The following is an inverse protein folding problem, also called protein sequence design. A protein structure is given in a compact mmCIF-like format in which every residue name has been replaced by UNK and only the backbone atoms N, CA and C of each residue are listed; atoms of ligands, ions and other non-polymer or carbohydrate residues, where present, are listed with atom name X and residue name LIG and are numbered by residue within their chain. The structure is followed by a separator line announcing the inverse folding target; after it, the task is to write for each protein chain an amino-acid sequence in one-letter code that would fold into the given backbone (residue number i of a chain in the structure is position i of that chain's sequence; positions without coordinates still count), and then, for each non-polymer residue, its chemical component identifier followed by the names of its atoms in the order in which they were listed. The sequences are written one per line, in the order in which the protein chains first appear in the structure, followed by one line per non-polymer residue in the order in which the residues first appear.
data_IF_893384047949
#
_entry.id   IF_893384047949
#
_cell.length_a   1.000
_cell.length_b   1.000
_cell.length_c   1.000
_cell.angle_alpha   90.00
_cell.angle_beta   90.00
_cell.angle_gamma   90.00
#
_symmetry.space_group_name_H-M   'P 1'
#
loop_
_entity.id
_entity.type
_entity.pdbx_description
1 polymer ?
#
# COMPACT_ATOMS: atom_id res chain seq x y z
N UNK A 1 -18.02 5.76 17.69
CA UNK A 1 -17.47 7.39 17.24
C UNK A 1 -15.72 6.86 16.87
N UNK A 2 -15.54 6.57 18.35
CA UNK A 2 -14.15 6.67 18.50
C UNK A 2 -13.20 6.02 17.26
N UNK A 3 -13.38 4.98 16.89
CA UNK A 3 -12.74 4.04 16.00
C UNK A 3 -12.71 4.55 14.48
N UNK A 4 -14.07 5.00 14.02
CA UNK A 4 -13.88 6.03 12.93
C UNK A 4 -12.89 6.95 12.49
N UNK A 5 -13.03 7.58 13.92
CA UNK A 5 -12.31 8.71 13.93
C UNK A 5 -10.49 8.05 13.88
N UNK A 6 -10.21 7.00 14.07
CA UNK A 6 -8.74 6.62 14.28
C UNK A 6 -8.52 5.69 12.69
N UNK A 7 -9.61 5.77 11.69
CA UNK A 7 -9.53 5.38 10.53
C UNK A 7 -9.39 6.44 9.54
N UNK A 8 -10.10 7.94 9.84
CA UNK A 8 -10.05 8.88 9.11
C UNK A 8 -8.26 9.42 9.09
N UNK A 9 -7.60 9.52 10.16
CA UNK A 9 -5.98 9.62 10.18
C UNK A 9 -5.32 9.04 9.23
N UNK A 10 -6.07 7.60 9.17
CA UNK A 10 -5.13 6.54 7.89
C UNK A 10 -4.95 7.04 6.37
N UNK A 11 -5.88 7.79 6.45
CA UNK A 11 -6.22 8.61 4.83
C UNK A 11 -4.89 9.45 4.19
N UNK A 12 -3.76 9.59 5.00
CA UNK A 12 -3.20 10.61 5.17
C UNK A 12 -1.79 10.27 4.41
N UNK A 13 -1.28 10.84 3.55
CA UNK A 13 -0.34 10.21 2.10
C UNK A 13 0.55 9.79 2.81
N UNK A 14 1.34 9.74 3.90
CA UNK A 14 2.56 9.10 4.90
C UNK A 14 2.39 7.79 5.40
N UNK A 15 0.97 7.49 5.37
CA UNK A 15 0.34 6.11 6.16
C UNK A 15 1.33 5.89 7.55
N UNK A 16 1.81 6.74 8.16
CA UNK A 16 2.29 6.71 9.34
C UNK A 16 1.38 7.84 10.44
N UNK A 17 1.08 7.19 11.63
CA UNK A 17 0.09 7.77 12.66
C UNK A 17 0.86 7.86 14.04
N UNK A 18 1.40 8.91 14.47
CA UNK A 18 2.06 9.02 15.69
C UNK A 18 0.64 8.28 16.93
N UNK A 19 1.97 8.16 17.42
CA UNK A 19 0.90 7.19 19.01
C UNK A 19 -0.07 8.95 19.64
N UNK A 20 0.57 10.18 20.01
CA UNK A 20 0.19 11.11 20.49
C UNK A 20 -1.07 11.92 19.52
N UNK A 21 -1.13 11.98 18.27
CA UNK A 21 -2.18 12.18 17.67
C UNK A 21 -3.62 10.88 17.80
N UNK A 22 -2.99 9.71 17.71
CA UNK A 22 -4.23 8.70 18.18
C UNK A 22 -4.71 8.86 19.73
N UNK A 23 -3.73 8.93 21.01
CA UNK A 23 -4.13 9.32 22.17
C UNK A 23 -5.32 10.34 22.21
N UNK A 24 -4.86 11.63 21.39
CA UNK A 24 -5.53 12.98 21.70
C UNK A 24 -7.01 13.21 21.14
N UNK A 25 -7.04 12.56 20.19
CA UNK A 25 -8.24 12.24 19.24
C UNK A 25 -9.07 11.53 19.87
N UNK A 26 -8.22 10.00 20.16
CA UNK A 26 -9.61 9.36 20.82
C UNK A 26 -10.19 9.94 22.65
N UNK A 27 -8.63 10.32 22.78
CA UNK A 27 -8.91 11.16 24.84
C UNK A 27 -8.74 9.84 25.31
N UNK A 28 -7.91 9.39 25.37
CA UNK A 28 -7.80 8.05 25.98
C UNK A 28 -6.34 8.45 26.59
N UNK A 29 -5.79 6.91 27.82
CA UNK A 29 -4.63 7.32 28.32
C UNK A 29 -2.87 6.32 26.94
N UNK A 30 -1.89 7.13 27.39
CA UNK A 30 -0.97 6.13 26.55
C UNK A 30 -0.87 4.89 26.25
N UNK A 31 -1.16 4.27 27.54
CA UNK A 31 -1.01 2.71 27.75
C UNK A 31 -2.29 2.02 27.25
N UNK A 32 -3.68 3.20 26.37
CA UNK A 32 -4.68 2.79 26.19
C UNK A 32 -4.13 2.75 24.42
N UNK A 33 -3.36 3.20 23.63
CA UNK A 33 -3.55 3.54 22.27
C UNK A 33 -3.31 2.29 21.67
N UNK A 34 -2.40 1.01 21.96
CA UNK A 34 -2.04 0.10 21.00
C UNK A 34 -3.56 -0.95 21.23
N UNK A 35 -4.48 -1.17 22.34
CA UNK A 35 -5.55 -1.81 22.44
C UNK A 35 -6.44 -1.23 21.80
N UNK A 36 -6.27 0.21 21.31
CA UNK A 36 -7.56 1.06 20.92
C UNK A 36 -6.91 0.14 18.68
N UNK A 37 -6.34 0.12 18.63
CA UNK A 37 -5.18 0.05 17.02
C UNK A 37 -6.08 -1.31 17.17
N UNK A 38 -5.61 -2.07 18.30
CA UNK A 38 -5.95 -3.70 17.65
C UNK A 38 -7.34 -4.28 17.64
N UNK A 39 -8.32 -2.93 18.00
CA UNK A 39 -9.88 -3.16 18.05
C UNK A 39 -10.20 -2.50 16.79
N UNK A 40 -9.27 -1.96 16.13
CA UNK A 40 -9.59 -1.27 15.02
C UNK A 40 -9.53 -2.55 13.75
N UNK A 41 -8.21 -2.91 14.00
CA UNK A 41 -7.56 -4.28 13.18
C UNK A 41 -8.76 -5.20 13.22
N UNK A 42 -9.12 -5.82 14.78
CA UNK A 42 -9.45 -6.55 14.69
C UNK A 42 -11.70 -6.27 14.22
N UNK A 43 -11.86 -4.85 14.01
CA UNK A 43 -13.29 -4.48 13.68
C UNK A 43 -12.85 -4.07 11.62
N UNK A 44 -11.50 -4.62 11.10
CA UNK A 44 -11.20 -4.86 9.99
C UNK A 44 -11.12 -3.54 9.27
N UNK A 45 -11.04 -2.72 9.99
CA UNK A 45 -11.08 -1.26 9.71
C UNK A 45 -9.46 -0.68 9.30
N UNK A 46 -8.55 -1.25 9.73
CA UNK A 46 -7.11 -0.67 9.05
C UNK A 46 -6.28 -2.37 9.26
N UNK A 47 -5.52 -2.47 8.38
CA UNK A 47 -4.10 -2.90 8.53
C UNK A 47 -3.11 -2.32 8.49
N UNK A 48 -2.47 -2.50 9.63
CA UNK A 48 -1.19 -2.17 9.95
C UNK A 48 -0.41 -2.43 11.03
N UNK A 49 0.75 -1.72 11.20
CA UNK A 49 1.78 -2.33 11.93
C UNK A 49 2.29 -1.20 13.12
N UNK A 50 2.83 -1.99 14.54
CA UNK A 50 2.82 -0.95 15.31
C UNK A 50 4.70 -0.69 15.50
N UNK A 51 5.05 0.06 15.39
CA UNK A 51 6.16 0.96 15.21
C UNK A 51 6.11 1.22 16.85
N UNK A 52 6.58 0.63 18.08
CA UNK A 52 6.22 0.73 19.65
C UNK A 52 7.94 1.47 19.94
N UNK A 53 9.29 1.60 19.13
CA UNK A 53 10.11 2.27 19.33
C UNK A 53 10.17 4.02 19.13
N UNK A 54 9.36 4.07 17.89
CA UNK A 54 8.98 5.14 17.42
C UNK A 54 7.66 5.88 17.45
N UNK A 55 7.34 5.41 18.08
CA UNK A 55 5.44 5.68 19.00
C UNK A 55 4.46 5.80 17.68
N UNK A 56 5.02 5.19 16.50
CA UNK A 56 4.24 5.12 15.05
C UNK A 56 3.27 3.91 14.89
N UNK A 57 2.36 4.64 14.39
CA UNK A 57 1.50 3.66 13.48
C UNK A 57 1.35 3.00 12.21
N UNK A 58 2.01 2.27 11.48
CA UNK A 58 2.06 2.35 10.33
C UNK A 58 1.00 1.56 9.15
N UNK A 59 0.07 2.24 8.80
CA UNK A 59 -0.99 1.91 7.76
C UNK A 59 -1.07 1.35 6.47
N UNK A 60 -0.70 -0.26 6.31
CA UNK A 60 -1.32 -0.67 4.97
C UNK A 60 -2.31 -0.78 4.26
N UNK A 61 -3.15 -0.63 4.84
CA UNK A 61 -4.51 -0.11 4.29
C UNK A 61 -5.65 0.32 5.04
N UNK A 62 -6.52 1.34 4.77
CA UNK A 62 -7.65 1.55 5.81
C UNK A 62 -9.31 1.06 4.85
N UNK A 63 -10.30 0.93 5.30
CA UNK A 63 -11.33 1.06 4.78
C UNK A 63 -11.73 2.30 4.72
N UNK A 64 -12.18 3.28 3.89
CA UNK A 64 -13.05 4.48 3.00
C UNK A 64 -14.19 4.54 3.89
N UNK A 65 -14.53 5.45 4.64
CA UNK A 65 -16.25 5.93 5.50
C UNK A 65 -17.23 5.48 4.08
N UNK A 66 -16.03 6.66 3.03
CA UNK A 66 -17.39 7.18 2.55
C UNK A 66 -16.91 6.63 1.00
N UNK A 67 -17.13 5.67 -0.30
CA UNK A 67 -16.82 5.15 -1.11
C UNK A 67 -17.35 6.45 -2.59
N UNK A 68 -16.71 7.25 -3.09
CA UNK A 68 -17.59 8.68 -3.83
C UNK A 68 -16.82 8.36 -5.23
N UNK A 69 -16.94 9.40 -6.14
CA UNK A 69 -16.73 10.08 -7.21
C UNK A 69 -14.78 9.83 -6.83
N UNK A 70 -14.16 10.96 -5.78
CA UNK A 70 -12.84 10.71 -5.94
C UNK A 70 -12.22 9.26 -5.75
N UNK A 71 -12.67 8.93 -4.94
CA UNK A 71 -12.33 6.96 -4.53
C UNK A 71 -12.33 5.92 -5.90
N UNK A 72 -13.44 5.96 -6.80
CA UNK A 72 -13.27 6.12 -8.13
C UNK A 72 -12.73 6.31 -9.15
N UNK A 73 -12.18 7.81 -9.02
CA UNK A 73 -11.02 8.01 -9.91
C UNK A 73 -9.69 7.78 -9.22
N UNK A 74 -9.41 7.73 -8.24
CA UNK A 74 -8.16 7.65 -7.78
C UNK A 74 -8.07 5.99 -7.65
N UNK A 75 -8.71 5.09 -7.74
CA UNK A 75 -9.07 3.47 -7.90
C UNK A 75 -8.77 3.82 -9.80
N UNK A 76 -9.26 4.55 -10.80
CA UNK A 76 -8.62 4.09 -11.78
C UNK A 76 -7.64 4.97 -12.29
N UNK A 77 -7.14 5.48 -11.76
CA UNK A 77 -5.32 6.06 -12.22
C UNK A 77 -4.55 4.89 -11.70
N UNK A 78 -5.03 4.26 -10.60
CA UNK A 78 -3.77 2.86 -10.06
C UNK A 78 -3.93 1.64 -11.05
N UNK A 79 -5.31 1.54 -11.23
CA UNK A 79 -5.34 0.24 -12.29
C UNK A 79 -4.49 0.62 -13.19
N UNK A 80 -5.21 2.06 -14.03
CA UNK A 80 -4.18 2.52 -15.20
C UNK A 80 -3.06 2.71 -15.25
N UNK A 81 -2.09 2.54 -14.53
CA UNK A 81 -0.98 3.13 -14.02
C UNK A 81 -0.24 1.39 -13.59
N UNK A 82 -0.72 0.47 -13.13
CA UNK A 82 -0.76 -0.95 -13.09
C UNK A 82 -0.82 -1.76 -14.36
N UNK A 83 -1.49 -1.65 -14.91
CA UNK A 83 -2.24 -2.23 -16.58
C UNK A 83 -0.76 -1.46 -17.19
N UNK A 84 -0.14 -0.35 -17.52
CA UNK A 84 0.67 0.36 -17.68
C UNK A 84 2.54 -0.73 -17.72
N UNK A 85 1.98 -0.47 -16.22
CA UNK A 85 3.54 -1.49 -15.62
C UNK A 85 3.49 -3.39 -15.97
N UNK A 86 2.42 -3.52 -16.25
CA UNK A 86 2.45 -4.77 -16.58
C UNK A 86 2.74 -4.78 -17.81
N UNK A 87 2.33 -4.50 -18.67
CA UNK A 87 2.39 -3.98 -20.43
C UNK A 87 3.78 -3.79 -20.67
N UNK A 88 4.78 -2.88 -19.68
CA UNK A 88 5.96 -2.38 -19.81
C UNK A 88 6.96 -3.57 -19.61
N UNK A 89 6.45 -5.02 -18.25
CA UNK A 89 7.14 -5.98 -18.22
C UNK A 89 7.30 -7.18 -19.29
N UNK A 90 6.22 -7.45 -19.81
CA UNK A 90 5.75 -7.96 -20.83
C UNK A 90 6.54 -7.58 -22.02
N UNK A 91 7.05 -6.11 -22.55
CA UNK A 91 7.38 -5.96 -23.66
C UNK A 91 9.38 -6.34 -23.16
N UNK A 92 9.78 -5.45 -21.66
CA UNK A 92 11.02 -6.08 -21.65
C UNK A 92 11.03 -7.26 -21.86
N UNK A 93 10.27 -8.52 -21.06
CA UNK A 93 10.88 -10.17 -21.59
C UNK A 93 10.72 -10.29 -22.42
N UNK A 94 9.76 -9.96 -23.38
CA UNK A 94 9.90 -10.31 -25.42
C UNK A 94 11.07 -9.77 -25.72
N UNK A 95 11.60 -8.27 -25.45
CA UNK A 95 11.90 -7.81 -26.38
C UNK A 95 14.29 -8.82 -25.97
N UNK A 96 14.14 -8.80 -24.33
CA UNK A 96 14.94 -9.85 -23.75
C UNK A 96 15.13 -11.31 -24.59
N UNK A 97 14.07 -12.40 -24.74
CA UNK A 97 14.50 -13.71 -25.71
C UNK A 97 14.27 -13.19 -26.75
N UNK A 98 14.02 -12.59 -27.60
CA UNK A 98 14.31 -11.98 -28.97
C UNK A 98 16.18 -12.29 -29.19
N UNK A 99 16.08 -10.99 -27.91
CA UNK A 99 17.67 -11.15 -28.08
C UNK A 99 18.70 -12.30 -27.82
N UNK A 100 18.10 -13.21 -26.92
CA UNK A 100 18.94 -14.82 -26.64
C UNK A 100 18.75 -15.70 -28.15
N UNK A 101 17.31 -15.28 -28.17
CA UNK A 101 17.30 -16.15 -29.91
C UNK A 101 18.57 -15.64 -30.98
N UNK A 102 18.46 -14.55 -31.45
CA UNK A 102 19.22 -14.14 -31.91
C UNK A 102 20.89 -14.10 -31.97
N UNK A 103 21.32 -14.39 -30.50
CA UNK A 103 22.47 -14.51 -29.74
C UNK A 103 23.03 -16.11 -30.39
N UNK A 104 22.13 -17.05 -30.40
CA UNK A 104 22.29 -18.05 -30.42
C UNK A 104 22.66 -18.66 -31.87
N UNK A 105 21.42 -17.83 -32.57
CA UNK A 105 21.71 -18.03 -33.85
C UNK A 105 22.71 -17.70 -34.49
N UNK A 106 23.68 -16.36 -34.42
CA UNK A 106 24.61 -16.01 -34.34
C UNK A 106 25.95 -16.90 -34.04
N UNK A 107 25.78 -17.58 -33.08
CA UNK A 107 26.82 -18.23 -32.46
C UNK A 107 27.10 -19.99 -33.10
N UNK A 108 26.01 -20.14 -33.61
CA UNK A 108 25.53 -21.48 -34.96
C UNK A 108 25.85 -21.63 -36.25
N UNK A 109 26.13 -19.83 -36.81
CA UNK A 109 26.55 -19.77 -37.88
C UNK A 109 28.04 -19.82 -37.94
N UNK A 110 28.64 -19.22 -36.83
CA UNK A 110 30.27 -19.22 -36.67
C UNK A 110 31.37 -20.54 -36.25
N UNK A 111 30.25 -21.44 -36.21
CA UNK A 111 31.21 -22.86 -35.91
C UNK A 111 31.16 -23.92 -36.56
N UNK A 112 30.67 -23.32 -38.19
CA UNK A 112 30.47 -24.63 -39.13
C UNK A 112 31.81 -23.86 -40.01
#
# INVERSE_FOLDING_TARGET
MRLMSLVDFSSDASGQIPYEVIRDTLRINDDEVELWVVKAITAKLIDCKMDQMNQVVVVSHHTDRVFGQHQWQTLRTKLASWRGNISNVISTIQANKVTEDGSQAVQGLVVR
#
